data_IF_570366162961
#
_entry.id   IF_570366162961
#
_cell.length_a   1.000
_cell.length_b   1.000
_cell.length_c   1.000
_cell.angle_alpha   90.00
_cell.angle_beta   90.00
_cell.angle_gamma   90.00
#
_symmetry.space_group_name_H-M   'P 1'
#
loop_
_entity.id
_entity.type
_entity.pdbx_description
1 polymer ?
#
# COMPACT_ATOMS: atom_id res chain seq x y z
N UNK A 1 20.81 -18.57 -16.92
CA UNK A 1 22.67 -17.80 -17.20
C UNK A 1 21.99 -15.68 -17.01
N UNK A 2 21.58 -15.26 -17.96
CA UNK A 2 21.49 -14.30 -18.04
C UNK A 2 20.17 -13.47 -17.15
N UNK A 3 19.19 -14.28 -16.33
CA UNK A 3 18.37 -13.93 -15.35
C UNK A 3 19.14 -13.98 -14.15
N UNK A 4 19.98 -14.53 -13.86
CA UNK A 4 21.07 -13.98 -12.56
C UNK A 4 21.37 -13.16 -12.82
N UNK A 5 22.27 -13.05 -13.70
CA UNK A 5 23.17 -11.63 -14.17
C UNK A 5 22.35 -10.31 -14.35
N UNK A 6 21.45 -10.75 -14.77
CA UNK A 6 20.40 -9.42 -14.37
C UNK A 6 19.71 -9.15 -12.98
N UNK A 7 19.83 -10.10 -12.14
CA UNK A 7 19.45 -9.96 -10.56
C UNK A 7 20.39 -9.50 -9.86
N UNK A 8 21.55 -9.79 -10.02
CA UNK A 8 22.97 -9.89 -9.07
C UNK A 8 23.58 -9.14 -9.35
N UNK A 9 23.71 -8.40 -10.43
CA UNK A 9 24.77 -7.23 -10.96
C UNK A 9 24.21 -5.74 -10.66
N UNK A 10 24.71 -4.67 -10.31
CA UNK A 10 24.48 -3.58 -9.74
C UNK A 10 23.70 -2.99 -11.31
N UNK A 11 24.11 -3.09 -12.11
CA UNK A 11 23.08 -2.71 -13.37
C UNK A 11 21.81 -3.03 -13.63
N UNK A 12 21.50 -3.70 -12.25
CA UNK A 12 19.71 -3.68 -12.22
C UNK A 12 19.01 -2.65 -11.75
N UNK A 13 19.93 -1.95 -10.46
CA UNK A 13 19.71 -1.12 -9.66
C UNK A 13 20.18 0.19 -10.80
N UNK A 14 20.78 0.47 -11.99
CA UNK A 14 20.80 1.31 -12.80
C UNK A 14 19.95 1.28 -13.54
N UNK A 15 19.35 0.55 -13.96
CA UNK A 15 18.55 0.26 -14.66
C UNK A 15 17.14 0.52 -14.34
N UNK A 16 16.77 0.17 -12.85
CA UNK A 16 15.95 0.99 -12.12
C UNK A 16 15.70 2.22 -12.41
N UNK A 17 16.76 2.93 -11.83
CA UNK A 17 17.42 4.26 -11.81
C UNK A 17 16.88 5.41 -13.39
N UNK A 18 16.79 4.55 -14.01
CA UNK A 18 16.58 5.13 -15.86
C UNK A 18 15.64 5.12 -16.51
N UNK A 19 14.47 4.17 -15.36
CA UNK A 19 12.87 4.50 -16.28
C UNK A 19 12.15 3.75 -15.77
N UNK A 20 11.84 2.86 -14.67
CA UNK A 20 11.17 1.42 -13.98
C UNK A 20 9.85 2.99 -13.87
N UNK A 21 8.70 2.45 -14.66
CA UNK A 21 7.46 2.81 -13.54
C UNK A 21 7.23 1.69 -13.12
N UNK A 22 6.44 2.15 -12.31
CA UNK A 22 5.99 1.71 -10.98
C UNK A 22 4.38 0.63 -11.33
N UNK A 23 4.67 -0.50 -11.71
CA UNK A 23 3.39 -1.34 -12.21
C UNK A 23 2.42 -1.88 -11.02
N UNK A 24 1.66 -0.96 -11.44
CA UNK A 24 0.50 -1.88 -10.16
C UNK A 24 -0.78 -2.76 -11.14
N UNK A 25 0.31 -4.23 -10.32
CA UNK A 25 0.23 -5.34 -10.30
C UNK A 25 -1.22 -5.41 -9.11
N UNK A 26 -2.00 -6.49 -9.38
CA UNK A 26 -3.16 -6.29 -8.51
C UNK A 26 -2.66 -6.82 -7.37
N UNK A 27 -1.64 -7.82 -7.24
CA UNK A 27 -1.37 -8.31 -5.70
C UNK A 27 -0.41 -7.10 -4.91
N UNK A 28 -0.13 -5.97 -5.37
CA UNK A 28 0.86 -4.96 -4.85
C UNK A 28 -0.26 -3.61 -4.67
N UNK A 29 -1.46 -3.70 -5.65
CA UNK A 29 -2.54 -3.34 -4.90
C UNK A 29 -3.22 -3.86 -3.87
N UNK A 30 -3.72 -5.43 -3.95
CA UNK A 30 -3.62 -5.75 -2.63
C UNK A 30 -2.94 -5.24 -1.12
N UNK A 31 -1.80 -5.64 -1.40
CA UNK A 31 -0.99 -5.24 -0.40
C UNK A 31 -0.77 -3.96 0.06
N UNK A 32 -0.50 -2.70 -0.56
CA UNK A 32 -1.03 -1.48 -0.43
C UNK A 32 -2.22 -0.95 0.43
N UNK A 33 -3.13 -1.71 -0.15
CA UNK A 33 -4.57 -1.31 0.28
C UNK A 33 -4.54 -1.75 2.41
N UNK A 34 -3.79 -3.25 1.65
CA UNK A 34 -4.05 -3.81 3.11
C UNK A 34 -3.24 -3.58 4.43
N UNK A 35 -1.81 -3.00 4.07
CA UNK A 35 -1.07 -2.26 4.68
C UNK A 35 -1.37 -1.49 5.06
N UNK A 36 -1.94 -0.20 4.55
CA UNK A 36 -2.84 1.15 4.95
C UNK A 36 -3.57 0.75 5.97
N UNK A 37 -4.51 -0.26 5.40
CA UNK A 37 -5.74 -0.74 6.21
C UNK A 37 -5.13 -0.68 7.80
N UNK A 38 -3.76 -1.58 7.84
CA UNK A 38 -3.73 -2.15 9.45
C UNK A 38 -3.03 -0.98 10.13
N UNK A 39 -1.75 -0.24 9.69
CA UNK A 39 -1.20 0.85 9.86
C UNK A 39 -1.57 1.87 10.04
N UNK A 40 -2.40 2.67 9.06
CA UNK A 40 -2.91 4.12 8.72
C UNK A 40 -4.56 3.85 8.56
N UNK A 41 -5.20 3.20 9.66
CA UNK A 41 -6.66 3.23 9.22
C UNK A 41 -7.30 4.21 8.80
N UNK A 42 -7.35 5.46 9.07
CA UNK A 42 -7.93 7.04 8.92
C UNK A 42 -7.46 7.18 7.13
N UNK A 43 -6.07 6.92 7.01
CA UNK A 43 -5.96 6.96 5.60
C UNK A 43 -6.08 6.11 5.06
N UNK A 44 -6.52 4.55 4.95
CA UNK A 44 -7.34 3.74 4.74
C UNK A 44 -8.62 4.18 3.67
N UNK A 45 -9.35 4.98 4.92
CA UNK A 45 -10.69 5.65 4.72
C UNK A 45 -10.67 6.72 3.65
N UNK A 46 -9.44 7.45 3.54
CA UNK A 46 -9.39 8.26 2.27
C UNK A 46 -9.09 8.06 1.12
N UNK A 47 -7.81 7.57 1.19
CA UNK A 47 -7.02 6.76 -0.03
C UNK A 47 -7.50 5.50 -0.76
N UNK A 48 -8.10 4.71 -0.10
CA UNK A 48 -8.75 3.66 -0.84
C UNK A 48 -10.12 3.45 -0.27
N UNK A 49 -11.12 3.03 -1.74
CA UNK A 49 -12.66 2.96 -1.76
C UNK A 49 -12.86 2.06 -2.74
N UNK A 50 -14.15 1.05 -2.19
CA UNK A 50 -14.55 -0.16 -3.36
C UNK A 50 -15.42 0.35 -4.25
N UNK A 51 -14.66 -0.52 -5.38
CA UNK A 51 -15.76 -0.03 -7.13
C UNK A 51 -17.20 -0.30 -6.65
N UNK A 52 -17.90 -1.38 -6.03
CA UNK A 52 -19.00 -1.65 -5.60
C UNK A 52 -19.72 -0.49 -5.40
N UNK A 53 -19.28 0.99 -4.64
CA UNK A 53 -19.53 2.08 -4.50
C UNK A 53 -19.88 2.99 -5.12
N UNK A 54 -19.21 2.85 -6.45
CA UNK A 54 -19.39 3.86 -8.18
C UNK A 54 -20.29 3.32 -8.88
N UNK A 55 -20.64 1.81 -8.57
CA UNK A 55 -21.20 1.42 -9.66
C UNK A 55 -23.16 1.76 -9.79
N UNK A 56 -23.08 2.67 -8.62
CA UNK A 56 -24.38 3.03 -8.94
C UNK A 56 -24.85 4.30 -9.89
N UNK A 57 -25.79 4.56 -10.41
CA UNK A 57 -25.94 5.45 -11.66
C UNK A 57 -25.44 6.68 -11.62
N UNK A 58 -24.43 7.23 -12.53
CA UNK A 58 -24.19 8.43 -12.34
C UNK A 58 -24.86 9.42 -12.39
N UNK A 59 -26.49 8.78 -13.23
CA UNK A 59 -27.14 10.35 -13.27
C UNK A 59 -27.71 11.26 -12.46
N UNK A 60 -27.75 10.36 -11.29
CA UNK A 60 -27.93 10.90 -9.84
C UNK A 60 -27.02 12.34 -9.51
N UNK A 61 -27.41 13.72 -9.07
CA UNK A 61 -26.62 14.14 -8.36
C UNK A 61 -25.75 14.17 -6.89
N UNK A 62 -26.71 12.98 -6.36
CA UNK A 62 -25.82 12.42 -5.06
C UNK A 62 -25.27 11.34 -5.36
N UNK A 63 -25.17 10.61 -6.54
CA UNK A 63 -23.88 9.58 -6.99
C UNK A 63 -22.99 10.25 -7.49
N UNK A 64 -23.26 11.45 -8.51
CA UNK A 64 -21.89 12.49 -8.73
C UNK A 64 -20.95 13.14 -7.41
N UNK A 65 -21.78 13.47 -6.61
CA UNK A 65 -21.02 14.28 -5.66
C UNK A 65 -20.59 12.76 -4.48
N UNK A 66 -20.48 11.74 -4.61
CA UNK A 66 -20.15 10.77 -4.21
C UNK A 66 -18.38 10.62 -4.66
N UNK A 67 -18.79 10.42 -6.63
CA UNK A 67 -17.37 9.94 -7.13
C UNK A 67 -16.44 11.09 -6.83
N UNK A 68 -17.01 12.54 -6.91
CA UNK A 68 -16.15 13.56 -6.66
C UNK A 68 -15.67 13.48 -5.26
N UNK A 69 -16.28 13.12 -3.99
CA UNK A 69 -15.69 12.57 -3.06
C UNK A 69 -14.31 11.89 -2.88
N UNK A 70 -14.53 11.09 -4.12
CA UNK A 70 -13.56 9.91 -4.04
C UNK A 70 -12.37 10.02 -5.30
N UNK A 71 -12.62 10.98 -5.94
CA UNK A 71 -11.36 11.54 -6.94
C UNK A 71 -10.09 11.52 -6.53
N UNK A 72 -9.04 11.07 -7.24
CA UNK A 72 -8.21 10.82 -6.52
C UNK A 72 -7.35 9.70 -5.48
N UNK A 73 -8.87 8.97 -5.05
CA UNK A 73 -8.50 8.12 -4.13
C UNK A 73 -8.02 6.52 -5.27
N UNK A 74 -7.68 5.55 -4.96
CA UNK A 74 -7.29 4.28 -5.30
C UNK A 74 -8.76 3.58 -5.40
N UNK A 75 -9.23 3.18 -6.33
CA UNK A 75 -10.32 2.29 -6.78
C UNK A 75 -10.05 0.92 -6.29
N UNK A 76 -10.28 0.40 -5.59
CA UNK A 76 -10.05 -1.41 -5.10
C UNK A 76 -11.13 -2.67 -5.41
N UNK A 77 -11.02 -3.41 -6.08
CA UNK A 77 -12.44 -4.21 -6.65
C UNK A 77 -13.23 -4.54 -5.16
N UNK A 78 -14.36 -4.95 -5.68
CA UNK A 78 -15.12 -5.52 -4.69
C UNK A 78 -14.46 -6.76 -3.78
N UNK A 79 -14.00 -7.78 -4.77
CA UNK A 79 -13.56 -8.75 -3.51
C UNK A 79 -11.53 -8.43 -3.45
N UNK A 80 -11.42 -7.42 -3.58
CA UNK A 80 -10.15 -6.81 -3.16
C UNK A 80 -10.54 -6.41 -1.38
N UNK A 81 -11.61 -5.41 -1.82
CA UNK A 81 -12.20 -5.02 -0.51
C UNK A 81 -13.02 -5.58 0.56
N UNK A 82 -13.64 -7.11 0.36
CA UNK A 82 -13.78 -8.00 0.99
C UNK A 82 -12.53 -9.17 1.73
N UNK A 83 -11.86 -9.44 0.68
CA UNK A 83 -10.25 -9.74 1.08
C UNK A 83 -9.73 -9.30 2.46
N UNK A 84 -9.48 -7.67 2.22
CA UNK A 84 -9.26 -6.76 3.35
C UNK A 84 -9.64 -6.84 4.53
N UNK A 85 -11.04 -6.73 4.36
CA UNK A 85 -12.10 -6.76 5.55
C UNK A 85 -11.71 -8.14 6.36
N UNK A 86 -11.98 -9.38 5.26
CA UNK A 86 -11.68 -10.50 6.50
C UNK A 86 -10.27 -10.90 6.62
N UNK A 87 -8.89 -10.57 6.08
CA UNK A 87 -7.85 -10.05 7.04
C UNK A 87 -7.46 -9.67 7.76
N UNK A 88 -8.17 -8.30 7.56
CA UNK A 88 -8.06 -7.74 8.92
C UNK A 88 -9.01 -7.93 10.27
N UNK A 89 -10.32 -8.55 10.04
CA UNK A 89 -10.76 -9.11 11.24
C UNK A 89 -10.19 -10.15 11.80
N UNK A 90 -9.10 -11.09 10.93
CA UNK A 90 -8.34 -12.02 11.62
C UNK A 90 -7.40 -11.69 12.04
N UNK A 91 -6.95 -10.26 11.44
CA UNK A 91 -5.21 -10.04 12.53
C UNK A 91 -5.60 -8.94 13.87
N UNK A 92 -7.14 -8.54 13.69
CA UNK A 92 -7.70 -8.10 15.27
C UNK A 92 -8.39 -9.14 16.03
N UNK A 93 -8.46 -10.11 16.06
CA UNK A 93 -8.47 -11.47 16.74
C UNK A 93 -7.60 -11.96 18.06
N UNK A 94 -6.67 -11.30 17.09
CA UNK A 94 -5.26 -11.64 17.92
C UNK A 94 -5.11 -10.49 18.57
N UNK A 95 -5.33 -10.37 20.41
CA UNK A 95 -5.00 -9.93 20.91
C UNK A 95 -3.47 -9.70 21.42
N UNK A 96 -2.53 -10.11 20.81
CA UNK A 96 -0.75 -9.68 20.86
C UNK A 96 -0.44 -8.73 19.71
N UNK A 97 -1.59 -8.67 18.79
CA UNK A 97 -1.33 -8.71 17.83
C UNK A 97 -1.89 -6.80 17.67
N UNK A 98 -3.01 -6.42 18.46
CA UNK A 98 -3.51 -5.23 18.54
C UNK A 98 -2.45 -4.64 19.59
N UNK A 99 -1.96 -5.07 20.59
CA UNK A 99 -1.10 -4.72 21.61
C UNK A 99 0.02 -4.12 20.91
N UNK A 100 0.51 -4.82 20.01
CA UNK A 100 1.90 -4.14 19.52
C UNK A 100 1.02 -3.55 18.69
N UNK A 101 0.16 -3.30 17.64
CA UNK A 101 -0.32 -2.17 16.48
C UNK A 101 -0.54 -0.89 16.97
N UNK A 102 -1.37 -0.72 18.91
CA UNK A 102 -1.63 0.10 19.28
C UNK A 102 -0.26 0.64 20.29
N UNK A 103 0.46 0.29 20.50
CA UNK A 103 1.66 1.12 21.38
C UNK A 103 2.79 1.61 19.96
N UNK A 104 3.07 0.95 18.96
CA UNK A 104 3.83 1.05 17.95
C UNK A 104 3.94 2.24 16.78
N UNK A 105 4.44 2.98 16.54
CA UNK A 105 4.67 3.79 15.50
C UNK A 105 4.52 3.67 14.38
N UNK A 106 3.69 3.61 13.24
CA UNK A 106 3.09 3.56 12.13
C UNK A 106 4.73 3.78 10.93
N UNK A 107 4.99 2.95 10.48
CA UNK A 107 5.94 2.96 8.92
C UNK A 107 6.86 4.69 9.16
N UNK A 108 7.62 4.52 10.15
CA UNK A 108 8.60 5.61 10.76
C UNK A 108 9.57 5.84 9.41
N UNK A 109 9.96 6.95 9.21
CA UNK A 109 11.25 7.21 8.44
C UNK A 109 12.75 6.85 9.00
N UNK A 110 13.47 5.86 8.72
CA UNK A 110 15.09 5.80 9.56
C UNK A 110 15.70 6.52 8.66
N UNK A 111 17.15 7.50 9.30
CA UNK A 111 17.68 7.95 7.94
C UNK A 111 19.30 7.66 8.91
N UNK A 112 20.10 7.07 8.69
CA UNK A 112 21.82 6.64 8.91
C UNK A 112 22.51 6.69 7.71
N UNK A 113 24.12 6.40 8.44
CA UNK A 113 25.48 6.46 7.23
C UNK A 113 25.45 5.52 7.70
N UNK A 114 25.66 4.51 6.54
CA UNK A 114 26.86 3.23 7.20
C UNK A 114 28.30 3.34 7.59
N UNK A 115 28.27 3.23 8.92
CA UNK A 115 29.95 2.95 8.80
C UNK A 115 30.75 2.89 8.26
N UNK A 116 30.44 1.69 7.79
CA UNK A 116 31.59 0.83 6.56
C UNK A 116 31.50 1.41 5.31
N UNK A 117 30.77 2.06 5.11
CA UNK A 117 30.62 2.16 3.72
C UNK A 117 30.17 3.92 3.29
N UNK A 118 29.94 4.27 4.32
CA UNK A 118 29.28 6.05 4.43
C UNK A 118 27.99 6.15 3.38
N UNK A 119 27.58 5.64 2.99
CA UNK A 119 26.36 5.42 2.38
C UNK A 119 26.06 5.92 2.91
N UNK A 120 24.39 6.84 2.46
CA UNK A 120 23.13 7.34 3.38
C UNK A 120 22.44 6.21 3.17
N UNK A 121 21.74 5.74 4.20
CA UNK A 121 20.67 4.80 4.04
C UNK A 121 19.23 4.78 4.69
N UNK A 122 18.21 4.56 4.07
CA UNK A 122 17.04 4.89 4.62
C UNK A 122 16.03 3.44 4.89
N UNK A 123 15.20 3.71 5.52
CA UNK A 123 14.47 2.22 6.09
C UNK A 123 13.07 2.82 6.04
N UNK A 124 12.26 2.53 6.04
CA UNK A 124 10.79 2.72 6.93
C UNK A 124 9.92 1.26 6.58
N UNK A 125 10.01 0.71 8.02
CA UNK A 125 9.82 -0.66 8.75
C UNK A 125 8.20 -0.25 9.03
N UNK A 126 7.09 -1.56 9.11
CA UNK A 126 6.15 -1.33 8.98
C UNK A 126 5.94 -0.73 10.56
#
# INVERSE_FOLDING_TARGET
MLKLLRETTPAHVCAWYQGHEDENRPALVLARAYHCRVLEPQRFASDFFGHARLRRDLRSSQHRATRDAWMGAQCISATCAERIGAMYVALVSNLLIVAILKEGIAAPMLRWMDEQTGVVCKARPD
#
